data_IF_057446562427
#
_entry.id   IF_057446562427
#
_cell.length_a   1.000
_cell.length_b   1.000
_cell.length_c   1.000
_cell.angle_alpha   90.00
_cell.angle_beta   90.00
_cell.angle_gamma   90.00
#
_symmetry.space_group_name_H-M   'P 1'
#
loop_
_entity.id
_entity.type
_entity.pdbx_description
1 polymer ?
#
# COMPACT_ATOMS: atom_id res chain seq x y z
N UNK A 1 -6.53 14.73 29.49
CA UNK A 1 -6.16 15.93 28.61
C UNK A 1 -5.06 14.92 27.66
N UNK A 2 -5.24 15.06 26.56
CA UNK A 2 -4.50 14.60 25.32
C UNK A 2 -3.51 15.81 24.53
N UNK A 3 -3.04 14.85 23.93
CA UNK A 3 -1.63 15.64 23.06
C UNK A 3 -1.93 15.66 21.95
N UNK A 4 -1.46 16.76 20.99
CA UNK A 4 -1.35 16.63 20.03
C UNK A 4 -0.51 15.91 18.92
N UNK A 5 -0.98 15.24 17.80
CA UNK A 5 -0.29 14.50 17.92
C UNK A 5 1.25 14.80 17.10
N UNK A 6 0.77 15.69 16.52
CA UNK A 6 2.13 16.42 15.52
C UNK A 6 2.88 17.46 16.49
N UNK A 7 2.32 18.54 17.34
CA UNK A 7 2.96 19.54 18.24
C UNK A 7 3.14 19.39 19.53
N UNK A 8 2.33 18.18 20.34
CA UNK A 8 2.76 17.63 21.33
C UNK A 8 2.64 18.30 22.22
N UNK A 9 1.62 19.65 22.18
CA UNK A 9 0.88 20.25 23.03
C UNK A 9 -0.55 19.91 23.95
N UNK A 10 -0.73 20.04 24.75
CA UNK A 10 -2.15 19.46 25.68
C UNK A 10 -3.12 20.20 25.06
N UNK A 11 -4.04 19.20 24.92
CA UNK A 11 -5.52 19.37 24.20
C UNK A 11 -6.89 18.82 24.85
N UNK A 12 -7.65 19.07 24.76
CA UNK A 12 -9.05 18.51 25.31
C UNK A 12 -8.80 17.12 24.70
N UNK A 13 -9.60 16.10 25.57
CA UNK A 13 -9.77 14.74 25.44
C UNK A 13 -10.66 14.46 23.74
N UNK A 14 -11.27 15.57 23.55
CA UNK A 14 -12.24 15.83 22.45
C UNK A 14 -11.62 16.07 20.72
N UNK A 15 -10.26 16.56 21.22
CA UNK A 15 -9.27 17.08 20.05
C UNK A 15 -8.35 16.14 19.83
N UNK A 16 -7.50 15.82 18.65
CA UNK A 16 -6.64 15.15 18.17
C UNK A 16 -5.34 15.94 17.42
N UNK A 17 -5.93 17.17 17.00
CA UNK A 17 -4.61 18.34 16.82
C UNK A 17 -4.98 19.44 17.52
N UNK A 18 -3.67 20.07 17.30
CA UNK A 18 -3.83 21.66 17.96
C UNK A 18 -4.22 23.16 17.64
N UNK A 19 -4.28 22.55 16.51
CA UNK A 19 -4.44 23.93 15.61
C UNK A 19 -4.73 22.76 13.89
N UNK A 20 -5.53 23.61 12.97
CA UNK A 20 -6.05 23.17 11.78
C UNK A 20 -4.58 23.00 11.36
N UNK A 21 -3.60 23.77 11.18
CA UNK A 21 -2.05 23.82 10.45
C UNK A 21 -1.53 22.21 10.80
N UNK A 22 -1.70 21.88 12.26
CA UNK A 22 -1.25 20.80 12.38
C UNK A 22 -2.22 19.39 12.05
N UNK A 23 -3.19 19.64 11.83
CA UNK A 23 -4.09 18.39 11.08
C UNK A 23 -3.89 18.05 9.47
N UNK A 24 -3.16 19.31 8.75
CA UNK A 24 -2.56 19.67 7.85
C UNK A 24 -1.40 19.02 7.37
N UNK A 25 -0.56 19.28 8.08
CA UNK A 25 1.09 18.62 8.45
C UNK A 25 0.64 17.05 8.34
N UNK A 26 0.32 16.63 9.23
CA UNK A 26 0.12 14.85 9.56
C UNK A 26 -0.23 14.54 8.11
N UNK A 27 -1.59 15.13 7.18
CA UNK A 27 -2.37 15.06 6.09
C UNK A 27 -0.88 15.03 5.17
N UNK A 28 -0.27 16.18 5.22
CA UNK A 28 0.84 16.33 4.23
C UNK A 28 1.96 15.23 4.16
N UNK A 29 2.26 14.28 5.43
CA UNK A 29 2.94 13.33 5.60
C UNK A 29 2.69 12.02 6.04
N UNK A 30 1.42 11.73 5.15
CA UNK A 30 1.27 10.55 5.18
C UNK A 30 1.03 10.63 3.54
N UNK A 31 0.46 11.39 2.70
CA UNK A 31 0.87 11.95 1.60
C UNK A 31 2.07 11.39 0.70
N UNK A 32 3.45 12.53 1.34
CA UNK A 32 4.65 12.16 0.84
C UNK A 32 4.98 10.65 1.40
N UNK A 33 4.93 10.00 1.88
CA UNK A 33 5.10 8.39 2.28
C UNK A 33 4.96 7.80 1.18
N UNK A 34 4.05 8.15 0.28
CA UNK A 34 3.22 7.30 -0.80
C UNK A 34 3.47 8.12 -2.04
N UNK A 35 4.64 9.08 -1.75
CA UNK A 35 4.78 9.01 -2.76
C UNK A 35 6.72 8.94 -3.47
N UNK A 36 7.31 8.18 -1.97
CA UNK A 36 8.55 7.68 -2.59
C UNK A 36 8.64 6.45 -3.08
N UNK A 37 7.80 5.68 -3.54
CA UNK A 37 7.68 4.22 -4.06
C UNK A 37 6.81 4.51 -5.42
N UNK A 38 6.99 5.42 -6.34
CA UNK A 38 5.69 5.62 -7.30
C UNK A 38 7.07 5.77 -8.77
N UNK A 39 8.34 4.68 -8.29
CA UNK A 39 9.05 4.70 -9.65
C UNK A 39 9.49 3.15 -10.52
N UNK A 40 8.41 2.85 -10.39
CA UNK A 40 8.35 1.26 -10.99
C UNK A 40 7.56 0.54 -12.48
N UNK A 41 6.65 1.03 -12.45
CA UNK A 41 5.38 0.96 -14.00
C UNK A 41 5.43 1.89 -14.82
N UNK A 42 6.25 2.66 -15.72
CA UNK A 42 6.09 3.11 -16.59
C UNK A 42 5.06 2.55 -17.72
N UNK A 43 4.80 0.95 -17.36
CA UNK A 43 4.34 0.36 -18.16
C UNK A 43 2.81 0.22 -17.61
N UNK A 44 2.34 0.58 -16.42
CA UNK A 44 1.50 0.43 -15.87
C UNK A 44 0.29 1.87 -16.32
N UNK A 45 0.74 2.92 -16.72
CA UNK A 45 0.78 4.01 -16.49
C UNK A 45 -0.20 4.15 -18.29
N UNK A 46 -0.29 3.28 -19.16
CA UNK A 46 -0.86 3.48 -20.27
C UNK A 46 -2.54 2.59 -19.91
N UNK A 47 -2.95 2.01 -19.24
CA UNK A 47 -4.08 1.06 -19.27
C UNK A 47 -4.93 0.46 -17.96
N UNK A 48 -6.12 1.28 -16.74
CA UNK A 48 -6.77 0.92 -16.34
C UNK A 48 -6.25 -0.35 -15.44
N UNK A 49 -5.97 -0.12 -14.27
CA UNK A 49 -5.93 -0.77 -13.19
C UNK A 49 -5.98 0.22 -12.08
N UNK A 50 -7.45 -0.19 -11.67
CA UNK A 50 -7.65 0.66 -10.55
C UNK A 50 -6.78 1.10 -9.00
N UNK A 51 -6.70 1.86 -8.60
CA UNK A 51 -5.69 1.85 -7.72
C UNK A 51 -5.84 0.48 -6.31
N UNK A 52 -6.55 -0.05 -6.25
CA UNK A 52 -6.94 -1.20 -5.27
C UNK A 52 -6.09 -2.55 -6.13
N UNK A 53 -6.15 -2.72 -7.41
CA UNK A 53 -5.48 -3.75 -7.94
C UNK A 53 -4.36 -3.73 -7.59
N UNK A 54 -3.14 -2.45 -7.76
CA UNK A 54 -1.96 -2.02 -7.60
C UNK A 54 -2.13 -2.18 -6.18
N UNK A 55 -2.65 -2.19 -5.39
CA UNK A 55 -2.73 -2.28 -3.53
C UNK A 55 -2.40 -3.62 -3.52
N UNK A 56 -3.53 -4.56 -4.54
CA UNK A 56 -3.49 -6.17 -4.11
C UNK A 56 -2.05 -6.71 -4.69
N UNK A 57 -2.12 -5.91 -6.04
CA UNK A 57 -0.59 -6.87 -6.24
C UNK A 57 0.92 -6.51 -5.32
N UNK A 58 0.50 -5.50 -5.42
CA UNK A 58 1.70 -5.35 -3.56
C UNK A 58 1.79 -6.08 -2.77
N UNK A 59 0.71 -6.09 -2.30
CA UNK A 59 0.41 -7.33 -1.09
C UNK A 59 0.81 -8.58 -1.65
N UNK A 60 0.49 -8.73 -2.92
CA UNK A 60 1.34 -10.14 -2.93
C UNK A 60 2.60 -10.52 -3.35
N UNK A 61 3.37 -9.12 -3.90
CA UNK A 61 4.63 -9.18 -3.60
C UNK A 61 5.52 -9.39 -1.97
N UNK A 62 4.71 -8.52 -1.38
CA UNK A 62 5.05 -8.63 0.12
C UNK A 62 4.98 -10.09 0.92
N UNK A 63 4.02 -11.02 0.01
CA UNK A 63 4.03 -12.61 0.46
C UNK A 63 4.93 -13.26 -0.13
N UNK A 64 5.39 -12.75 -1.47
CA UNK A 64 6.78 -13.62 -2.08
C UNK A 64 8.01 -13.30 -0.90
N UNK A 65 8.03 -12.01 -0.59
CA UNK A 65 9.22 -11.07 0.07
C UNK A 65 9.26 -12.35 1.17
N UNK A 66 8.13 -12.41 1.63
CA UNK A 66 7.60 -13.31 3.66
C UNK A 66 8.30 -14.62 3.17
N UNK A 67 8.54 -14.95 2.18
CA UNK A 67 8.71 -16.49 1.46
C UNK A 67 7.67 -17.75 1.90
N UNK A 68 6.36 -16.80 1.15
CA UNK A 68 5.20 -17.66 1.16
C UNK A 68 5.37 -18.36 0.11
N UNK A 69 4.71 -19.45 -0.23
CA UNK A 69 4.82 -20.45 -1.21
C UNK A 69 3.40 -19.66 -2.52
N UNK A 70 3.41 -19.84 -3.49
CA UNK A 70 2.40 -19.23 -4.77
C UNK A 70 1.05 -20.20 -4.11
N UNK A 71 1.03 -21.81 -3.84
CA UNK A 71 -0.24 -22.67 -2.88
C UNK A 71 -0.42 -21.67 -1.73
N UNK A 72 0.32 -21.41 -1.12
CA UNK A 72 -0.16 -20.22 0.10
C UNK A 72 -0.84 -19.20 -0.01
N UNK A 73 -0.19 -18.35 -1.08
CA UNK A 73 -0.66 -17.18 -1.52
C UNK A 73 -2.36 -17.47 -2.56
N UNK A 74 -2.20 -18.30 -3.47
CA UNK A 74 -3.37 -18.57 -3.95
C UNK A 74 -4.60 -19.01 -2.65
N UNK A 75 -4.07 -19.99 -1.63
CA UNK A 75 -5.07 -20.63 -0.70
C UNK A 75 -5.53 -19.28 0.12
N UNK A 76 -4.55 -18.20 0.42
CA UNK A 76 -5.07 -17.01 1.18
C UNK A 76 -5.80 -16.14 0.46
N UNK A 77 -5.59 -15.53 -0.85
CA UNK A 77 -6.44 -14.71 -1.90
C UNK A 77 -7.50 -15.70 -2.75
N UNK A 78 -7.56 -17.09 -2.64
CA UNK A 78 -9.30 -17.50 -2.80
C UNK A 78 -9.99 -17.07 -2.22
N UNK A 79 -10.30 -16.45 -1.33
CA UNK A 79 -11.47 -16.10 -0.31
C UNK A 79 -12.09 -14.45 -0.39
N UNK A 80 -10.98 -14.07 -1.17
CA UNK A 80 -11.22 -12.61 -1.49
C UNK A 80 -11.43 -12.58 -3.01
N UNK A 81 -10.83 -12.91 -3.66
CA UNK A 81 -10.89 -13.04 -4.89
C UNK A 81 -10.87 -14.43 -6.20
N UNK A 82 -11.50 -14.02 -7.08
CA UNK A 82 -11.69 -15.71 -8.30
C UNK A 82 -10.37 -16.01 -8.54
N UNK A 83 -10.23 -17.13 -8.95
CA UNK A 83 -9.17 -17.95 -9.13
C UNK A 83 -8.45 -17.34 -10.30
N UNK A 84 -9.22 -16.90 -11.18
CA UNK A 84 -8.25 -15.93 -12.31
C UNK A 84 -7.47 -14.53 -12.37
N UNK A 85 -8.23 -13.97 -11.05
CA UNK A 85 -7.39 -13.12 -10.69
C UNK A 85 -6.31 -12.82 -9.63
N UNK A 86 -6.67 -14.04 -8.81
CA UNK A 86 -5.74 -14.15 -8.28
C UNK A 86 -4.03 -14.77 -9.09
N UNK A 87 -4.17 -15.28 -10.25
CA UNK A 87 -3.59 -16.20 -10.90
C UNK A 87 -2.99 -14.75 -11.68
N UNK A 88 -3.99 -13.86 -12.80
CA UNK A 88 -3.09 -12.40 -12.93
C UNK A 88 -2.26 -11.49 -12.03
N UNK A 89 -2.62 -11.69 -10.15
CA UNK A 89 -1.99 -10.56 -9.49
C UNK A 89 -0.86 -11.44 -9.42
N UNK A 90 -1.21 -12.81 -9.29
CA UNK A 90 0.49 -13.62 -8.95
C UNK A 90 1.25 -13.45 -10.23
N UNK A 91 1.00 -13.57 -11.49
CA UNK A 91 1.68 -12.93 -12.59
C UNK A 91 2.31 -11.84 -12.45
N UNK A 92 1.92 -10.69 -12.63
CA UNK A 92 2.43 -9.71 -12.42
C UNK A 92 3.29 -9.06 -11.52
N UNK A 93 3.09 -9.94 -9.67
CA UNK A 93 3.97 -9.95 -8.70
C UNK A 93 5.21 -10.87 -8.93
N UNK A 94 5.24 -11.78 -10.06
CA UNK A 94 6.12 -12.66 -10.21
C UNK A 94 7.20 -11.82 -11.61
N UNK A 95 6.38 -10.90 -12.19
CA UNK A 95 7.16 -10.18 -13.34
C UNK A 95 7.83 -9.10 -12.21
N UNK A 96 7.24 -8.68 -11.85
CA UNK A 96 7.73 -7.36 -10.78
C UNK A 96 9.67 -7.62 -10.51
N UNK A 97 9.16 -8.93 -9.26
CA UNK A 97 10.53 -9.37 -8.71
C UNK A 97 11.49 -9.86 -9.89
N UNK A 98 11.47 -10.53 -11.02
CA UNK A 98 12.26 -10.83 -11.77
C UNK A 98 12.82 -9.47 -12.70
N UNK A 99 12.31 -8.28 -12.71
CA UNK A 99 13.06 -6.94 -13.09
C UNK A 99 13.64 -6.46 -12.22
N UNK A 100 12.70 -6.59 -10.66
CA UNK A 100 14.05 -5.94 -9.48
C UNK A 100 15.18 -6.82 -9.45
N UNK A 101 15.53 -7.91 -9.47
CA UNK A 101 16.84 -8.94 -9.27
C UNK A 101 17.39 -9.00 -10.64
N UNK A 102 17.41 -8.09 -11.81
CA UNK A 102 18.19 -8.01 -13.06
C UNK A 102 18.93 -6.75 -12.49
#
# INVERSE_FOLDING_TARGET
MGKCKVCGKQIPNRLTYCSDECAEKDKAQTTSTQAKNSTFLSQWDKGHGSVRRETNIHRVIEMFERGLSEEDIRYELSFLFRPSTVDDYLRLAKEYLRRKNR
#
